data_IF_227919818036
#
_entry.id   IF_227919818036
#
_cell.length_a   1.000
_cell.length_b   1.000
_cell.length_c   1.000
_cell.angle_alpha   90.00
_cell.angle_beta   90.00
_cell.angle_gamma   90.00
#
_symmetry.space_group_name_H-M   'P 1'
#
loop_
_entity.id
_entity.type
_entity.pdbx_description
1 polymer ?
#
# COMPACT_ATOMS: atom_id res chain seq x y z
N UNK A 1 33.85 11.97 -16.11
CA UNK A 1 33.44 12.04 -14.77
C UNK A 1 32.01 11.99 -14.89
N UNK A 2 31.23 11.35 -14.16
CA UNK A 2 29.69 11.17 -14.18
C UNK A 2 29.00 12.31 -13.43
N UNK A 3 29.40 13.07 -12.52
CA UNK A 3 29.18 14.19 -12.21
C UNK A 3 29.76 15.51 -12.71
N UNK A 4 29.44 16.82 -13.15
CA UNK A 4 30.04 17.70 -13.84
C UNK A 4 28.99 18.75 -13.48
N UNK A 5 29.65 20.17 -13.47
CA UNK A 5 28.85 21.36 -13.21
C UNK A 5 28.51 22.15 -14.69
N UNK A 6 27.14 21.99 -14.44
CA UNK A 6 26.82 22.98 -15.81
C UNK A 6 26.78 24.53 -15.93
N UNK A 7 27.86 24.77 -16.32
CA UNK A 7 28.41 25.82 -17.10
C UNK A 7 27.31 26.89 -17.10
N UNK A 8 26.22 26.68 -17.44
CA UNK A 8 25.24 27.79 -18.00
C UNK A 8 23.74 28.11 -16.59
N UNK A 9 24.02 27.19 -16.01
CA UNK A 9 22.84 27.24 -14.92
C UNK A 9 22.86 27.18 -14.00
N UNK A 10 24.73 27.04 -13.92
CA UNK A 10 25.55 27.44 -12.20
C UNK A 10 25.33 26.03 -11.23
N UNK A 11 24.55 25.19 -11.73
CA UNK A 11 24.35 23.80 -11.15
C UNK A 11 24.89 22.66 -11.27
N UNK A 12 24.68 21.70 -10.60
CA UNK A 12 25.28 20.26 -11.01
C UNK A 12 24.38 19.19 -11.83
N UNK A 13 24.94 18.26 -12.86
CA UNK A 13 24.41 17.84 -13.26
C UNK A 13 25.29 16.23 -13.42
N UNK A 14 24.46 15.04 -13.34
CA UNK A 14 24.45 13.40 -13.31
C UNK A 14 24.34 13.28 -14.95
N UNK A 15 25.21 12.39 -15.28
CA UNK A 15 25.30 11.26 -16.56
C UNK A 15 25.52 10.27 -15.80
N UNK A 16 24.76 9.37 -15.96
CA UNK A 16 24.78 7.99 -15.34
C UNK A 16 24.57 6.92 -16.81
N UNK A 17 25.64 6.42 -17.16
CA UNK A 17 25.75 5.20 -17.72
C UNK A 17 25.50 3.36 -17.14
N UNK A 18 24.24 2.71 -16.86
CA UNK A 18 24.12 1.80 -16.20
C UNK A 18 22.99 0.77 -17.52
N UNK A 19 23.95 -0.50 -17.20
CA UNK A 19 22.77 -2.29 -17.92
C UNK A 19 21.63 -1.88 -17.17
N UNK A 20 20.15 -1.75 -18.15
CA UNK A 20 18.75 -2.57 -17.53
C UNK A 20 18.53 -3.83 -17.15
N UNK A 21 17.53 -4.18 -16.84
CA UNK A 21 17.51 -5.71 -16.25
C UNK A 21 17.45 -6.58 -17.88
N UNK A 22 17.67 -6.19 -18.77
CA UNK A 22 17.89 -6.79 -19.97
C UNK A 22 19.59 -7.13 -20.54
N UNK A 23 20.04 -6.41 -19.39
CA UNK A 23 21.48 -6.13 -19.95
C UNK A 23 22.02 -5.24 -21.04
N UNK A 24 21.36 -4.30 -21.58
CA UNK A 24 21.17 -3.09 -22.42
C UNK A 24 21.49 -2.14 -21.50
N UNK A 25 22.39 -1.24 -22.50
CA UNK A 25 23.25 -0.34 -21.93
C UNK A 25 22.36 0.93 -21.80
N UNK A 26 22.12 1.51 -20.85
CA UNK A 26 21.03 2.82 -20.67
C UNK A 26 21.72 4.08 -20.48
N UNK A 27 21.22 5.48 -20.71
CA UNK A 27 21.95 6.27 -19.93
C UNK A 27 20.88 7.13 -19.49
N UNK A 28 21.20 7.53 -18.24
CA UNK A 28 20.29 8.58 -17.40
C UNK A 28 20.97 9.80 -16.79
N UNK A 29 20.19 10.94 -17.35
CA UNK A 29 21.22 12.35 -16.53
C UNK A 29 20.11 12.93 -15.98
N UNK A 30 20.67 13.64 -14.98
CA UNK A 30 19.55 14.52 -14.32
C UNK A 30 20.23 15.61 -13.80
N UNK A 31 19.96 16.99 -13.80
CA UNK A 31 20.22 18.08 -13.97
C UNK A 31 19.61 18.98 -12.35
N UNK A 32 20.49 19.87 -12.15
CA UNK A 32 19.58 21.48 -10.90
C UNK A 32 20.25 20.76 -9.52
N UNK A 33 21.40 20.22 -9.26
CA UNK A 33 21.69 19.73 -7.84
C UNK A 33 22.64 21.47 -7.53
N UNK A 34 22.43 21.47 -6.33
CA UNK A 34 22.69 22.50 -5.73
C UNK A 34 24.27 22.40 -5.39
N UNK A 35 24.40 21.24 -5.35
CA UNK A 35 25.97 20.71 -4.72
C UNK A 35 26.59 19.90 -5.87
N UNK A 36 27.88 19.50 -5.57
CA UNK A 36 28.73 18.41 -5.83
C UNK A 36 27.97 17.02 -5.52
N UNK A 37 27.96 16.98 -4.13
CA UNK A 37 27.43 16.51 -2.95
C UNK A 37 26.39 15.68 -3.46
N UNK A 38 25.20 16.24 -3.22
CA UNK A 38 24.17 15.75 -3.59
C UNK A 38 23.88 15.17 -5.12
N UNK A 39 24.31 15.47 -6.12
CA UNK A 39 24.80 15.31 -7.72
C UNK A 39 25.95 13.33 -7.17
N UNK A 40 26.50 13.23 -6.63
CA UNK A 40 27.51 12.26 -6.10
C UNK A 40 26.16 11.34 -5.44
N UNK A 41 25.62 11.53 -4.51
CA UNK A 41 24.57 10.89 -3.16
C UNK A 41 23.81 10.42 -4.65
N UNK A 42 23.00 11.43 -5.42
CA UNK A 42 22.23 10.87 -6.51
C UNK A 42 22.48 9.70 -7.29
N UNK A 43 23.73 9.87 -7.39
CA UNK A 43 24.48 9.16 -8.62
C UNK A 43 24.58 7.65 -8.02
N UNK A 44 24.64 7.89 -6.94
CA UNK A 44 25.22 6.47 -6.19
C UNK A 44 24.18 5.44 -5.76
N UNK A 45 22.86 6.39 -5.27
CA UNK A 45 21.73 5.91 -5.26
C UNK A 45 20.57 5.30 -6.40
N UNK A 46 20.81 6.03 -7.47
CA UNK A 46 20.75 5.47 -8.80
C UNK A 46 21.02 4.27 -9.46
N UNK A 47 23.00 4.02 -9.24
CA UNK A 47 23.19 2.90 -9.11
C UNK A 47 23.10 2.19 -8.38
N UNK A 48 23.06 2.29 -7.26
CA UNK A 48 22.59 0.80 -6.24
C UNK A 48 20.77 0.37 -6.46
N UNK A 49 20.30 1.32 -6.96
CA UNK A 49 18.53 1.18 -7.26
C UNK A 49 19.04 -0.16 -8.49
N UNK A 50 19.41 0.39 -9.32
CA UNK A 50 19.47 -0.39 -10.96
C UNK A 50 20.64 -1.82 -11.02
N UNK A 51 21.62 -1.73 -9.74
CA UNK A 51 22.21 -2.76 -9.51
C UNK A 51 21.37 -3.81 -9.00
N UNK A 52 20.40 -4.03 -8.81
CA UNK A 52 19.20 -5.19 -7.94
C UNK A 52 19.90 -5.66 -6.28
N UNK A 53 21.26 -4.23 -5.83
CA UNK A 53 22.06 -4.83 -5.10
C UNK A 53 21.13 -5.05 -3.31
N UNK A 54 21.29 -6.02 -3.06
CA UNK A 54 20.63 -5.49 -1.69
C UNK A 54 21.38 -4.93 -0.25
N UNK A 55 22.64 -4.64 -1.13
CA UNK A 55 23.12 -3.39 -0.27
C UNK A 55 22.45 -1.66 -0.09
N UNK A 56 21.46 -1.82 -1.19
CA UNK A 56 20.95 -0.70 -1.22
C UNK A 56 20.29 -0.42 0.17
N UNK A 57 20.09 1.30 0.73
CA UNK A 57 18.97 1.56 1.52
C UNK A 57 17.76 0.67 1.87
N UNK A 58 16.87 0.93 2.71
CA UNK A 58 15.97 0.42 3.09
C UNK A 58 14.55 1.13 2.35
N UNK A 59 14.37 2.17 2.31
CA UNK A 59 13.67 3.03 1.77
C UNK A 59 13.85 3.07 -0.20
N UNK A 60 14.83 3.24 -0.56
CA UNK A 60 15.28 2.83 -1.86
C UNK A 60 14.51 1.58 -2.12
N UNK A 61 14.52 0.37 -1.48
CA UNK A 61 14.10 -0.66 -1.63
C UNK A 61 12.83 -0.96 -1.89
N UNK A 62 12.19 -0.57 -0.99
CA UNK A 62 10.60 -0.31 -0.91
C UNK A 62 10.33 0.62 -2.01
N UNK A 63 10.86 1.73 -2.50
CA UNK A 63 10.59 2.27 -4.03
C UNK A 63 10.86 1.24 -4.70
N UNK A 64 11.48 0.79 -5.28
CA UNK A 64 11.55 -0.65 -6.11
C UNK A 64 10.32 -1.87 -6.27
N UNK A 65 10.36 -1.97 -5.11
CA UNK A 65 9.34 -2.77 -4.40
C UNK A 65 7.87 -2.46 -4.73
N UNK A 66 7.50 -1.33 -4.64
CA UNK A 66 6.30 -0.69 -4.95
C UNK A 66 6.17 -0.58 -6.69
N UNK A 67 7.24 -0.18 -7.42
CA UNK A 67 7.35 -0.23 -9.05
C UNK A 67 6.99 -1.48 -9.07
N UNK A 68 8.03 -2.51 -8.82
CA UNK A 68 7.51 -4.02 -9.46
C UNK A 68 6.09 -4.49 -8.45
N UNK A 69 5.23 -3.70 -8.01
CA UNK A 69 3.99 -3.94 -7.34
C UNK A 69 2.69 -3.61 -8.06
N UNK A 70 3.18 -2.24 -8.45
CA UNK A 70 1.97 -1.55 -9.07
C UNK A 70 1.15 -1.91 -10.63
N UNK A 71 1.50 -2.59 -11.36
CA UNK A 71 0.99 -3.27 -12.60
C UNK A 71 -0.02 -4.12 -11.87
N UNK A 72 0.51 -4.58 -10.74
CA UNK A 72 -0.32 -6.07 -9.88
C UNK A 72 -1.62 -5.87 -9.20
N UNK A 73 -1.40 -4.68 -8.28
CA UNK A 73 -2.39 -3.80 -7.62
C UNK A 73 -3.37 -3.29 -8.22
N UNK A 74 -4.80 -3.49 -7.67
CA UNK A 74 -5.72 -2.18 -7.73
C UNK A 74 -5.20 -0.96 -6.57
N UNK A 75 -6.37 -0.08 -7.45
CA UNK A 75 -5.19 1.68 -6.99
C UNK A 75 -5.82 1.45 -5.23
N UNK A 76 -6.80 1.07 -5.04
CA UNK A 76 -7.16 0.80 -3.55
C UNK A 76 -5.88 0.20 -2.46
N UNK A 77 -5.56 -1.09 -3.03
CA UNK A 77 -4.73 -1.60 -2.44
C UNK A 77 -3.01 -1.13 -2.54
N UNK A 78 -2.72 -0.19 -3.74
CA UNK A 78 -1.41 0.46 -3.58
C UNK A 78 -1.48 1.40 -2.70
N UNK A 79 -2.79 2.81 -2.69
CA UNK A 79 -2.63 3.36 -2.04
C UNK A 79 -2.38 2.96 -0.86
N UNK A 80 -3.52 1.60 0.52
CA UNK A 80 -3.41 1.45 1.41
C UNK A 80 -1.98 0.96 1.65
N UNK A 81 -1.19 -0.25 0.75
CA UNK A 81 -0.18 -0.46 1.41
C UNK A 81 0.73 0.51 1.29
N UNK A 82 0.74 1.48 0.58
CA UNK A 82 2.01 3.24 0.55
C UNK A 82 1.69 3.42 1.65
N UNK A 83 0.57 3.86 2.29
CA UNK A 83 0.20 4.43 3.55
C UNK A 83 1.19 4.19 4.42
N UNK A 84 0.85 2.95 4.52
CA UNK A 84 1.77 2.17 5.67
C UNK A 84 2.64 1.51 5.53
N UNK A 85 3.48 1.96 4.43
CA UNK A 85 5.21 1.74 4.12
C UNK A 85 5.91 3.38 4.82
N UNK A 86 4.60 4.27 4.20
CA UNK A 86 5.29 5.64 4.49
C UNK A 86 5.25 6.17 5.68
N UNK A 87 4.07 5.20 6.50
CA UNK A 87 3.65 5.76 8.20
C UNK A 87 4.29 5.36 8.99
N UNK A 88 4.78 3.93 9.20
CA UNK A 88 4.92 2.46 10.19
C UNK A 88 6.16 1.68 9.45
N UNK A 89 6.74 1.82 8.26
CA UNK A 89 7.93 1.17 8.42
C UNK A 89 8.95 1.75 7.76
N UNK A 90 8.82 2.74 6.50
CA UNK A 90 10.27 3.64 6.38
C UNK A 90 10.31 4.52 7.23
N UNK A 91 9.96 4.83 8.13
CA UNK A 91 10.24 6.14 9.09
C UNK A 91 11.24 5.51 10.45
N UNK A 92 10.74 3.70 10.35
CA UNK A 92 12.03 3.29 11.75
C UNK A 92 13.30 2.61 11.01
N UNK A 93 13.25 2.08 9.63
CA UNK A 93 14.04 1.95 8.59
C UNK A 93 14.86 2.53 7.93
N UNK A 94 14.64 3.94 7.85
CA UNK A 94 15.07 4.91 7.20
C UNK A 94 16.86 4.70 6.97
N UNK A 95 17.52 4.86 8.02
CA UNK A 95 18.87 4.57 7.79
C UNK A 95 19.39 3.07 8.06
N UNK A 96 18.74 2.45 7.62
CA UNK A 96 19.29 0.78 7.28
C UNK A 96 19.72 0.11 5.88
N UNK A 97 20.58 -0.26 5.56
CA UNK A 97 20.48 -1.25 4.34
C UNK A 97 19.62 -2.15 4.56
N UNK A 98 19.00 -2.73 3.17
CA UNK A 98 18.00 -3.98 3.68
C UNK A 98 18.58 -4.84 4.05
N UNK A 99 19.84 -5.45 3.78
CA UNK A 99 20.64 -6.54 4.07
C UNK A 99 21.22 -6.71 5.81
N UNK A 100 21.33 -5.61 5.78
CA UNK A 100 21.67 -4.68 7.29
C UNK A 100 20.36 -4.94 8.35
N UNK A 101 19.02 -5.42 8.20
CA UNK A 101 17.96 -5.58 8.87
C UNK A 101 17.74 -6.96 9.33
N UNK A 102 18.48 -6.60 10.53
CA UNK A 102 18.12 -8.41 11.25
C UNK A 102 16.89 -8.09 12.41
N UNK A 103 16.31 -9.95 12.02
CA UNK A 103 15.20 -10.39 12.91
C UNK A 103 15.17 -9.31 14.70
N UNK A 104 16.15 -9.02 15.32
CA UNK A 104 16.29 -8.24 16.62
C UNK A 104 15.99 -6.18 16.12
N UNK A 105 15.63 -6.10 15.15
CA UNK A 105 15.46 -4.62 14.60
C UNK A 105 14.26 -4.51 14.23
N UNK A 106 13.39 -6.30 13.82
CA UNK A 106 12.49 -6.22 13.78
C UNK A 106 11.53 -6.45 14.95
N UNK A 107 12.10 -7.38 15.92
CA UNK A 107 11.43 -6.96 17.28
C UNK A 107 11.34 -6.37 17.94
N UNK A 108 12.00 -5.26 18.05
CA UNK A 108 12.28 -4.20 18.52
C UNK A 108 11.24 -2.61 17.90
N UNK A 109 11.14 -2.70 15.91
CA UNK A 109 9.85 -2.39 15.66
C UNK A 109 8.93 -2.71 16.25
N UNK A 110 8.68 -4.21 16.25
CA UNK A 110 7.09 -4.67 16.38
C UNK A 110 7.26 -3.87 18.16
N UNK A 111 7.80 -4.08 19.11
CA UNK A 111 7.35 -3.70 20.43
C UNK A 111 7.28 -2.08 20.59
N UNK A 112 7.38 -1.34 19.32
CA UNK A 112 7.54 0.08 19.26
C UNK A 112 5.55 0.35 19.15
N UNK A 113 5.49 -0.40 18.07
CA UNK A 113 4.15 -0.39 17.53
C UNK A 113 3.45 -1.31 18.87
N UNK A 114 3.64 -1.72 19.19
CA UNK A 114 3.06 -2.51 20.42
C UNK A 114 2.37 -1.27 21.53
N UNK A 115 3.80 -0.57 21.59
CA UNK A 115 3.49 0.62 22.92
C UNK A 115 2.83 1.53 22.33
N UNK A 116 3.01 1.62 21.15
CA UNK A 116 1.81 3.55 20.58
C UNK A 116 0.64 2.99 21.13
N UNK A 117 -0.09 4.56 21.16
CA UNK A 117 -1.70 4.52 21.13
C UNK A 117 -1.91 5.84 20.54
N UNK A 118 -3.11 6.27 20.11
CA UNK A 118 -3.99 7.37 19.58
C UNK A 118 -3.89 8.53 20.52
N UNK A 119 -4.68 9.53 19.87
CA UNK A 119 -4.64 10.62 20.89
C UNK A 119 -5.32 10.50 21.95
N UNK A 120 -6.17 9.73 21.89
CA UNK A 120 -7.20 8.81 22.99
C UNK A 120 -6.81 8.00 23.91
N UNK A 121 -5.27 7.41 23.59
CA UNK A 121 -4.68 6.30 24.53
C UNK A 121 -5.03 4.92 24.28
N UNK A 122 -5.69 4.68 22.93
CA UNK A 122 -5.85 3.23 22.37
C UNK A 122 -5.23 2.62 21.53
N UNK A 123 -4.67 1.69 22.16
CA UNK A 123 -3.59 0.75 21.07
C UNK A 123 -4.23 0.53 20.25
N UNK A 124 -3.49 0.10 18.81
CA UNK A 124 -4.09 -0.21 17.56
C UNK A 124 -4.48 -1.73 17.93
N UNK A 125 -5.38 -2.18 16.85
CA UNK A 125 -6.15 -2.94 17.10
C UNK A 125 -4.95 -4.48 16.71
N UNK A 126 -5.37 -5.65 17.09
CA UNK A 126 -4.67 -6.67 16.81
C UNK A 126 -4.64 -7.16 15.19
N UNK A 127 -5.75 -6.78 14.63
CA UNK A 127 -5.44 -7.16 13.16
C UNK A 127 -4.95 -6.07 12.25
N UNK A 128 -4.80 -4.91 12.75
CA UNK A 128 -4.34 -3.65 12.02
C UNK A 128 -2.21 -3.70 12.53
N UNK A 129 -2.34 -4.22 13.55
CA UNK A 129 -0.94 -5.20 13.43
C UNK A 129 0.02 -5.87 12.72
N UNK A 130 -0.93 -7.06 12.75
CA UNK A 130 -0.97 -7.78 12.18
C UNK A 130 -0.63 -7.49 10.68
N UNK A 131 -1.78 -6.91 9.56
CA UNK A 131 -1.59 -5.83 8.66
C UNK A 131 -0.43 -5.57 8.51
N UNK A 132 0.14 -4.65 9.23
CA UNK A 132 1.30 -3.45 8.86
C UNK A 132 2.74 -4.69 9.12
N UNK A 133 2.40 -5.78 9.82
CA UNK A 133 3.59 -6.56 9.94
C UNK A 133 3.70 -7.24 8.84
N UNK A 134 2.23 -7.98 7.80
CA UNK A 134 2.38 -9.02 6.66
C UNK A 134 2.70 -7.78 5.30
N UNK A 135 2.68 -6.60 5.28
CA UNK A 135 3.33 -5.68 4.42
C UNK A 135 5.15 -5.40 4.97
N UNK A 136 5.37 -5.68 6.18
CA UNK A 136 7.18 -5.77 6.05
C UNK A 136 7.20 -7.30 5.42
N UNK A 137 6.75 -7.99 5.65
CA UNK A 137 7.30 -9.54 5.45
C UNK A 137 7.03 -9.61 3.92
N UNK A 138 6.15 -9.10 3.11
CA UNK A 138 5.98 -8.84 1.67
C UNK A 138 7.18 -8.45 1.30
N UNK A 139 7.88 -8.00 2.00
CA UNK A 139 9.01 -6.44 1.36
C UNK A 139 9.99 -7.17 1.42
N UNK A 140 10.66 -8.14 2.23
CA UNK A 140 11.54 -8.99 2.57
C UNK A 140 11.60 -10.19 1.50
N UNK A 141 10.13 -11.10 1.72
CA UNK A 141 9.90 -11.80 0.63
C UNK A 141 10.39 -11.60 -0.85
N UNK A 142 9.88 -10.87 -1.25
CA UNK A 142 10.31 -10.12 -2.73
C UNK A 142 11.58 -10.12 -2.46
N UNK A 143 12.38 -9.29 -1.43
CA UNK A 143 13.85 -9.46 -1.88
C UNK A 143 14.78 -10.52 -1.82
N UNK A 144 13.84 -11.81 -0.95
CA UNK A 144 14.73 -12.79 -0.91
C UNK A 144 14.67 -13.84 -2.38
N UNK A 145 12.67 -13.34 -2.91
CA UNK A 145 12.82 -14.06 -3.85
C UNK A 145 13.61 -13.57 -5.33
N UNK A 146 13.49 -12.16 -5.70
CA UNK A 146 14.19 -12.01 -6.39
C UNK A 146 15.30 -11.17 -6.89
N UNK A 147 15.91 -10.76 -6.14
CA UNK A 147 16.97 -10.20 -5.10
C UNK A 147 18.32 -10.30 -4.76
N UNK A 148 17.86 -11.44 -3.91
CA UNK A 148 18.99 -12.63 -3.73
C UNK A 148 19.10 -11.50 -1.94
N UNK A 149 18.35 -11.73 -1.55
CA UNK A 149 18.78 -11.33 0.08
C UNK A 149 17.97 -13.10 0.89
N UNK A 150 19.17 -13.25 1.39
CA UNK A 150 19.28 -14.89 2.01
C UNK A 150 18.03 -15.11 2.67
N UNK A 151 17.52 -14.28 3.81
CA UNK A 151 17.14 -15.16 4.49
C UNK A 151 15.54 -13.54 5.17
N UNK A 152 14.64 -14.12 5.22
CA UNK A 152 13.57 -12.93 5.50
C UNK A 152 13.82 -12.39 7.15
N UNK A 153 13.81 -11.54 7.46
CA UNK A 153 14.38 -11.44 9.29
C UNK A 153 12.70 -10.94 9.78
N UNK A 154 11.84 -10.81 9.16
CA UNK A 154 10.04 -10.60 9.67
C UNK A 154 9.72 -11.98 10.29
N UNK A 155 10.28 -12.50 9.19
CA UNK A 155 9.76 -14.35 9.75
C UNK A 155 10.91 -14.24 10.63
N UNK A 156 11.81 -14.62 11.08
CA UNK A 156 12.53 -14.76 11.84
C UNK A 156 12.15 -14.22 13.14
N UNK A 157 11.81 -13.17 13.66
CA UNK A 157 11.20 -12.42 13.83
C UNK A 157 9.62 -12.61 14.64
N UNK A 158 8.81 -13.20 14.08
CA UNK A 158 7.42 -14.02 14.44
C UNK A 158 6.77 -12.91 13.80
N UNK A 159 5.61 -13.15 14.15
CA UNK A 159 4.76 -12.65 13.84
C UNK A 159 3.82 -11.55 15.15
N UNK A 160 3.56 -10.29 14.54
CA UNK A 160 3.00 -9.47 15.59
C UNK A 160 1.31 -9.55 15.00
N UNK A 161 0.02 -9.30 16.03
CA UNK A 161 -0.91 -9.41 15.98
C UNK A 161 -1.59 -10.42 15.59
N UNK A 162 -3.15 -10.19 15.96
CA UNK A 162 -3.40 -11.79 15.75
C UNK A 162 -4.62 -11.60 14.50
N UNK A 163 -4.97 -12.45 13.79
CA UNK A 163 -5.46 -13.09 12.47
C UNK A 163 -7.05 -12.70 12.44
N UNK A 164 -7.54 -13.32 13.50
CA UNK A 164 -9.09 -13.38 14.07
C UNK A 164 -9.49 -11.82 14.86
N UNK A 165 -10.25 -11.51 14.44
CA UNK A 165 -10.73 -9.74 15.14
C UNK A 165 -12.09 -10.32 15.90
N UNK A 166 -12.41 -9.42 16.50
CA UNK A 166 -13.85 -8.98 17.20
C UNK A 166 -14.71 -9.99 16.42
N UNK A 167 -15.38 -11.08 17.08
CA UNK A 167 -17.15 -10.93 15.91
C UNK A 167 -17.79 -10.34 15.45
N UNK A 168 -18.10 -10.44 14.72
CA UNK A 168 -19.02 -8.98 14.37
C UNK A 168 -20.31 -9.23 14.52
N UNK A 169 -20.94 -7.79 14.81
CA UNK A 169 -22.44 -7.82 14.94
C UNK A 169 -23.01 -8.30 13.79
N UNK A 170 -24.25 -8.63 14.16
CA UNK A 170 -25.10 -8.39 13.26
C UNK A 170 -26.99 -7.94 13.49
N UNK A 171 -28.07 -7.53 12.47
CA UNK A 171 -28.73 -7.56 13.14
C UNK A 171 -29.80 -8.21 12.66
N UNK A 172 -30.64 -8.99 13.94
CA UNK A 172 -31.46 -10.12 13.55
C UNK A 172 -32.90 -9.37 12.29
N UNK A 173 -33.57 -9.70 11.38
CA UNK A 173 -34.22 -9.49 10.77
C UNK A 173 -35.52 -8.38 11.82
N UNK A 174 -35.66 -8.47 13.11
CA UNK A 174 -36.57 -7.92 13.84
C UNK A 174 -36.37 -6.88 14.14
N UNK A 175 -34.86 -6.69 14.53
CA UNK A 175 -34.07 -5.59 15.07
C UNK A 175 -33.51 -4.50 13.20
N UNK A 176 -33.65 -5.34 12.24
CA UNK A 176 -33.28 -4.29 10.80
C UNK A 176 -35.18 -3.92 10.49
N UNK A 177 -36.03 -4.28 10.54
CA UNK A 177 -37.74 -4.22 10.39
C UNK A 177 -37.86 -2.65 11.03
N UNK A 178 -37.37 -2.73 12.54
CA UNK A 178 -37.34 -1.35 13.56
C UNK A 178 -36.55 -0.20 12.81
N UNK A 179 -35.60 -0.90 12.40
CA UNK A 179 -34.60 0.51 11.75
C UNK A 179 -35.33 0.65 10.30
N UNK A 180 -35.65 0.14 9.76
CA UNK A 180 -36.24 0.22 8.29
C UNK A 180 -37.61 1.54 8.42
N UNK A 181 -37.93 1.05 9.49
CA UNK A 181 -39.91 1.93 9.76
C UNK A 181 -38.99 3.34 10.29
N UNK A 182 -38.20 3.54 10.95
CA UNK A 182 -37.64 4.57 11.47
C UNK A 182 -36.84 5.60 10.38
N UNK A 183 -36.56 4.79 9.02
CA UNK A 183 -35.95 5.30 7.99
C UNK A 183 -36.52 5.79 6.82
N UNK A 184 -38.01 5.60 7.01
CA UNK A 184 -39.21 5.85 5.52
C UNK A 184 -38.92 6.98 5.07
N UNK A 185 -38.54 8.40 6.84
CA UNK A 185 -39.06 9.89 6.17
C UNK A 185 -37.10 9.97 5.36
N UNK A 186 -36.96 9.27 5.28
CA UNK A 186 -35.68 9.44 3.95
C UNK A 186 -35.45 8.40 2.83
N UNK A 187 -36.56 8.90 1.89
CA UNK A 187 -36.62 7.53 1.03
C UNK A 187 -35.48 7.03 0.45
N UNK A 188 -34.24 8.05 0.26
CA UNK A 188 -33.43 7.30 -0.71
C UNK A 188 -32.06 6.64 0.32
N UNK A 189 -31.80 6.63 1.44
CA UNK A 189 -31.38 6.24 2.08
C UNK A 189 -32.36 4.81 2.51
N UNK A 190 -33.69 4.91 2.57
CA UNK A 190 -34.56 3.77 2.83
C UNK A 190 -34.41 2.84 1.88
N UNK A 191 -34.87 3.14 0.77
CA UNK A 191 -34.71 2.31 -0.17
C UNK A 191 -32.78 1.97 -0.43
N UNK A 192 -31.87 1.95 -0.25
CA UNK A 192 -30.25 1.70 -0.07
C UNK A 192 -30.40 0.57 0.81
N UNK A 193 -30.99 0.82 2.27
CA UNK A 193 -30.52 -0.10 3.18
C UNK A 193 -31.62 -1.47 2.35
N UNK A 194 -32.71 -1.28 2.00
CA UNK A 194 -33.81 -2.15 2.18
C UNK A 194 -32.59 -3.36 0.65
N UNK A 195 -32.26 -2.97 -0.12
CA UNK A 195 -31.18 -3.41 -1.31
C UNK A 195 -29.96 -4.22 -0.40
N UNK A 196 -29.46 -3.61 0.40
CA UNK A 196 -28.40 -4.11 1.13
C UNK A 196 -28.73 -5.41 1.90
N UNK A 197 -29.74 -5.02 2.58
CA UNK A 197 -30.05 -6.25 3.72
C UNK A 197 -30.50 -7.09 2.72
N UNK A 198 -31.60 -6.82 1.88
CA UNK A 198 -32.02 -8.39 1.17
C UNK A 198 -31.73 -9.11 0.22
N UNK A 199 -30.63 -8.08 -0.52
CA UNK A 199 -29.88 -8.95 -1.40
C UNK A 199 -28.09 -9.15 -0.79
N UNK A 200 -27.98 -8.82 0.32
CA UNK A 200 -26.83 -8.61 1.34
C UNK A 200 -24.96 -8.06 -0.27
N UNK A 201 -25.77 -7.43 -1.43
CA UNK A 201 -24.49 -7.02 -1.74
C UNK A 201 -23.63 -5.69 -0.74
N UNK A 202 -22.51 -5.52 -1.28
CA UNK A 202 -21.59 -4.22 -0.92
C UNK A 202 -21.92 -3.27 -1.51
N UNK A 203 -21.51 -2.34 -0.05
CA UNK A 203 -22.12 -0.29 0.07
C UNK A 203 -21.66 0.24 -1.48
N UNK A 204 -19.96 -0.18 -1.73
CA UNK A 204 -19.86 -0.14 -3.37
C UNK A 204 -20.23 -0.12 -4.31
N UNK A 205 -20.89 -1.55 -4.39
CA UNK A 205 -21.51 -2.35 -5.56
C UNK A 205 -22.90 -1.38 -5.51
N UNK A 206 -23.54 -1.31 -4.57
CA UNK A 206 -24.90 -0.62 -4.40
C UNK A 206 -24.76 0.93 -4.88
N UNK A 207 -23.51 1.28 -4.78
CA UNK A 207 -23.35 2.81 -5.41
C UNK A 207 -23.14 2.80 -6.57
N UNK A 208 -22.61 1.95 -7.35
CA UNK A 208 -22.36 1.59 -8.88
C UNK A 208 -23.35 1.33 -9.90
N UNK A 209 -24.63 0.65 -8.70
CA UNK A 209 -25.95 0.28 -9.75
C UNK A 209 -26.26 1.70 -10.42
N UNK A 210 -26.47 1.19 -11.46
CA UNK A 210 -27.90 2.16 -12.67
C UNK A 210 -28.95 1.28 -13.34
N UNK A 211 -29.75 1.83 -13.79
CA UNK A 211 -31.34 1.64 -14.25
C UNK A 211 -31.04 0.27 -14.85
N UNK A 212 -30.02 0.37 -15.74
CA UNK A 212 -29.28 -1.10 -16.78
C UNK A 212 -29.38 -2.26 -16.03
N UNK A 213 -29.10 -2.39 -14.37
CA UNK A 213 -28.64 -3.44 -14.18
C UNK A 213 -29.78 -4.24 -13.13
N UNK A 214 -30.68 -3.36 -13.66
CA UNK A 214 -32.19 -4.34 -12.74
C UNK A 214 -32.72 -4.87 -13.98
N UNK A 215 -33.33 -6.18 -14.33
CA UNK A 215 -34.15 -6.63 -14.98
C UNK A 215 -35.31 -7.16 -13.94
N UNK A 216 -36.15 -6.34 -14.34
CA UNK A 216 -37.34 -6.54 -13.73
C UNK A 216 -37.99 -8.28 -13.87
N UNK A 217 -38.36 -8.06 -15.16
CA UNK A 217 -38.50 -9.46 -15.83
C UNK A 217 -38.39 -10.41 -15.35
N UNK A 218 -36.72 -10.58 -15.37
CA UNK A 218 -36.60 -11.93 -15.26
C UNK A 218 -36.00 -11.70 -13.94
N UNK A 219 -36.70 -10.53 -12.66
CA UNK A 219 -35.86 -10.75 -11.84
C UNK A 219 -34.67 -10.80 -11.14
N UNK A 220 -33.58 -10.25 -11.98
CA UNK A 220 -32.36 -10.29 -11.77
C UNK A 220 -31.70 -8.86 -11.35
N UNK A 221 -30.90 -8.88 -10.55
CA UNK A 221 -29.62 -8.02 -10.35
C UNK A 221 -27.98 -7.94 -10.82
N UNK A 222 -27.90 -7.60 -11.91
CA UNK A 222 -26.54 -7.41 -12.05
C UNK A 222 -25.67 -6.49 -11.31
N UNK A 223 -24.27 -7.15 -10.89
CA UNK A 223 -23.26 -7.15 -10.06
C UNK A 223 -22.56 -7.14 -10.66
N UNK A 224 -21.28 -6.09 -11.58
CA UNK A 224 -20.26 -6.19 -12.28
C UNK A 224 -19.37 -4.89 -12.04
N UNK A 225 -19.97 -4.05 -11.37
CA UNK A 225 -18.83 -3.19 -11.17
C UNK A 225 -19.39 -2.35 -9.94
N UNK A 226 -18.28 -1.80 -9.15
CA UNK A 226 -18.41 -1.16 -7.50
C UNK A 226 -17.51 0.56 -7.67
N UNK A 227 -18.47 1.18 -6.62
CA UNK A 227 -17.35 2.48 -6.72
C UNK A 227 -16.77 2.48 -5.38
N UNK A 228 -15.43 3.35 -5.67
CA UNK A 228 -14.83 3.60 -4.68
C UNK A 228 -14.73 5.64 -4.41
N UNK A 229 -14.48 5.89 -4.02
CA UNK A 229 -14.17 7.38 -3.85
C UNK A 229 -12.34 7.37 -3.04
N UNK A 230 -11.14 7.37 -3.75
CA UNK A 230 -10.18 7.36 -3.31
C UNK A 230 -9.43 8.93 -3.61
N UNK A 231 -8.70 9.69 -2.96
CA UNK A 231 -8.09 10.66 -2.85
C UNK A 231 -8.84 11.85 -3.98
N UNK A 232 -10.00 12.30 -3.38
CA UNK A 232 -10.86 13.46 -3.67
C UNK A 232 -11.43 12.55 -5.06
N UNK A 233 -11.20 11.74 -5.36
CA UNK A 233 -11.67 11.36 -6.94
C UNK A 233 -12.72 10.10 -7.07
N UNK A 234 -13.57 10.10 -7.79
CA UNK A 234 -14.07 8.88 -7.92
C UNK A 234 -14.35 7.37 -8.72
N UNK A 235 -13.97 6.90 -8.46
CA UNK A 235 -13.39 5.14 -9.47
C UNK A 235 -14.67 4.30 -9.51
N UNK A 236 -15.15 3.80 -10.66
CA UNK A 236 -15.46 2.49 -10.86
C UNK A 236 -14.83 1.45 -11.20
N UNK A 237 -14.44 0.77 -10.45
CA UNK A 237 -13.88 -0.82 -10.36
C UNK A 237 -14.67 -1.93 -10.55
N UNK A 238 -14.19 -3.27 -10.78
CA UNK A 238 -14.41 -4.23 -11.15
C UNK A 238 -14.65 -4.73 -9.50
N UNK A 239 -15.56 -5.55 -8.84
CA UNK A 239 -16.59 -5.96 -8.15
C UNK A 239 -14.85 -7.14 -6.71
N UNK A 240 -15.19 -6.23 -5.99
CA UNK A 240 -14.01 -7.91 -5.13
C UNK A 240 -15.15 -8.92 -4.91
N UNK A 241 -14.53 -10.05 -6.07
CA UNK A 241 -14.91 -11.88 -6.14
C UNK A 241 -14.35 -12.09 -4.68
#
# INVERSE_FOLDING_TARGET
MSVSKDKKRGTWKVYIRYKDWQGVGQIHTKRGFATKREALEYERDFLLKKSKDVNMGFPQFVEVYMEDMKPRLKLNTFLTKKHIMDTKIIPYFEKKSLAGITATDVIQWQNQLLSMRDENGIPYSQTYLRTIQNQLSAIFNHACRFYGLTVNPSNQAGKMGKAKGKEMLFWTKEEYLKFAEVMKDKPISYYAFEVLYWTGIREGELLALERGDFNITDRKLTINKSYQHLQGEDYITSPKT
#
